data_IF_936196851431
#
_entry.id   IF_936196851431
#
_cell.length_a   1.000
_cell.length_b   1.000
_cell.length_c   1.000
_cell.angle_alpha   90.00
_cell.angle_beta   90.00
_cell.angle_gamma   90.00
#
_symmetry.space_group_name_H-M   'P 1'
#
loop_
_entity.id
_entity.type
_entity.pdbx_description
1 polymer ?
#
# COMPACT_ATOMS: atom_id res chain seq x y z
N UNK A 1 -12.15 -23.02 -5.01
CA UNK A 1 -11.86 -22.65 -5.81
C UNK A 1 -10.69 -21.10 -4.86
N UNK A 2 -9.67 -21.07 -5.03
CA UNK A 2 -8.69 -20.87 -4.35
C UNK A 2 -9.15 -19.25 -4.15
N UNK A 3 -8.56 -18.72 -2.74
CA UNK A 3 -8.94 -17.32 -2.50
C UNK A 3 -6.88 -16.84 -2.96
N UNK A 4 -7.09 -15.82 -3.60
CA UNK A 4 -5.81 -15.68 -4.40
C UNK A 4 -5.12 -14.93 -3.09
N UNK A 5 -4.33 -15.75 -2.51
CA UNK A 5 -2.85 -14.79 -1.98
C UNK A 5 -2.28 -14.06 -2.71
N UNK A 6 -3.10 -12.71 -2.59
CA UNK A 6 -1.72 -11.62 -3.28
C UNK A 6 -0.48 -11.71 -2.61
N UNK A 7 0.13 -12.88 -3.32
CA UNK A 7 1.39 -12.57 -2.79
C UNK A 7 2.32 -11.15 -2.98
N UNK A 8 2.15 -10.48 -1.96
CA UNK A 8 3.04 -9.14 -1.98
C UNK A 8 4.25 -8.92 -2.23
N UNK A 9 4.81 -9.24 -3.50
CA UNK A 9 6.08 -8.69 -4.25
C UNK A 9 6.23 -7.59 -3.23
N UNK A 10 7.03 -7.14 -2.38
CA UNK A 10 7.29 -6.17 -1.37
C UNK A 10 7.07 -4.94 -2.56
N UNK A 11 6.66 -3.98 -2.54
CA UNK A 11 6.51 -2.52 -3.48
C UNK A 11 7.27 -2.12 -3.27
N UNK A 12 8.06 -1.76 -4.31
CA UNK A 12 9.19 -0.93 -4.22
C UNK A 12 9.10 0.45 -4.43
N UNK A 13 8.48 1.27 -4.36
CA UNK A 13 7.83 2.52 -4.60
C UNK A 13 6.43 3.00 -4.51
N UNK A 14 5.96 4.22 -4.57
CA UNK A 14 4.39 4.75 -4.22
C UNK A 14 4.32 4.83 -5.86
N UNK A 15 5.76 5.48 -6.65
CA UNK A 15 5.52 5.42 -8.16
C UNK A 15 5.37 4.42 -8.81
N UNK A 16 5.49 3.11 -8.15
CA UNK A 16 5.31 1.48 -8.78
C UNK A 16 3.73 1.15 -8.31
N UNK A 17 3.72 1.22 -7.14
CA UNK A 17 2.49 1.08 -6.92
C UNK A 17 1.26 1.71 -7.63
N UNK A 18 1.07 3.43 -7.82
CA UNK A 18 0.60 3.80 -8.92
C UNK A 18 0.65 3.33 -10.05
N UNK A 19 1.69 2.93 -10.80
CA UNK A 19 1.71 1.77 -12.13
C UNK A 19 0.75 0.67 -12.07
N UNK A 20 1.21 -0.14 -11.17
CA UNK A 20 0.42 -1.41 -10.84
C UNK A 20 -1.00 -1.30 -10.26
N UNK A 21 -1.75 -0.23 -9.93
CA UNK A 21 -2.86 0.19 -9.48
C UNK A 21 -3.46 0.57 -10.99
N UNK A 22 -3.07 1.49 -11.81
CA UNK A 22 -3.32 1.88 -12.82
C UNK A 22 -4.13 3.35 -12.34
N UNK A 23 -3.60 4.17 -11.35
CA UNK A 23 -3.75 5.02 -10.55
C UNK A 23 -2.47 6.34 -10.60
N UNK A 24 -3.82 7.61 -10.37
CA UNK A 24 -3.17 8.71 -10.57
C UNK A 24 -2.04 8.91 -9.10
N UNK A 25 -0.50 8.79 -9.11
CA UNK A 25 0.63 9.51 -8.22
C UNK A 25 -0.13 9.73 -7.32
N UNK A 26 -0.35 11.28 -7.15
CA UNK A 26 -1.16 12.15 -6.08
C UNK A 26 -2.20 11.85 -5.64
N UNK A 27 -3.26 10.63 -6.25
CA UNK A 27 -4.11 10.08 -5.55
C UNK A 27 -3.54 9.33 -5.05
N UNK A 28 -2.90 8.17 -5.30
CA UNK A 28 -2.03 6.90 -4.16
C UNK A 28 -1.25 7.46 -3.47
N UNK A 29 -0.66 8.22 -3.35
CA UNK A 29 0.08 9.38 -2.39
C UNK A 29 -0.46 9.68 -1.30
N UNK A 30 -1.86 10.07 -1.30
CA UNK A 30 -3.02 10.82 -0.16
C UNK A 30 -3.55 9.55 0.47
N UNK A 31 -3.80 8.55 -0.41
CA UNK A 31 -4.40 7.27 0.15
C UNK A 31 -3.16 6.48 1.32
N UNK A 32 -1.97 6.72 0.17
CA UNK A 32 -1.09 5.96 1.60
C UNK A 32 -0.76 7.21 2.79
N UNK A 33 -0.72 8.21 2.59
CA UNK A 33 -0.50 8.98 3.82
C UNK A 33 -2.05 8.67 4.51
N UNK A 34 -3.43 8.72 4.26
CA UNK A 34 -4.52 8.50 4.98
C UNK A 34 -4.46 6.96 5.63
N UNK A 35 -3.95 6.08 5.09
CA UNK A 35 -3.21 4.84 5.87
C UNK A 35 -2.48 4.66 6.86
N UNK A 36 -0.87 5.61 6.28
CA UNK A 36 -0.38 6.00 7.67
C UNK A 36 -1.02 6.84 9.15
N UNK A 37 -1.64 7.57 8.68
CA UNK A 37 -2.07 8.12 9.83
C UNK A 37 -3.13 7.12 10.59
N UNK A 38 -3.60 6.34 10.24
CA UNK A 38 -4.45 5.41 10.87
C UNK A 38 -3.44 4.45 11.30
N UNK A 39 -2.40 4.32 11.00
CA UNK A 39 -0.87 3.34 11.23
C UNK A 39 -1.15 1.97 10.61
N UNK A 40 -2.15 1.84 9.71
CA UNK A 40 -2.00 0.50 8.74
C UNK A 40 -1.04 0.32 7.83
N UNK A 41 0.03 1.20 7.71
CA UNK A 41 1.23 1.18 6.76
C UNK A 41 2.63 2.52 7.73
N UNK A 42 3.56 1.82 7.70
CA UNK A 42 4.40 2.76 7.31
C UNK A 42 5.44 2.84 6.63
N UNK A 43 6.32 3.86 6.32
CA UNK A 43 7.16 4.51 5.18
C UNK A 43 8.69 3.93 5.82
N UNK A 44 9.04 2.56 5.01
CA UNK A 44 10.61 2.76 5.18
C UNK A 44 11.15 3.36 4.31
N UNK A 45 12.21 3.93 4.89
CA UNK A 45 13.26 5.00 3.98
C UNK A 45 14.85 4.05 3.52
N UNK A 46 14.37 3.42 2.49
CA UNK A 46 15.42 2.71 1.97
C UNK A 46 16.16 3.68 0.98
N UNK A 47 16.95 4.99 1.29
CA UNK A 47 17.52 6.41 0.36
C UNK A 47 16.43 6.72 -0.52
N UNK A 48 16.57 7.11 -1.11
CA UNK A 48 15.75 7.91 -1.75
C UNK A 48 13.81 8.14 -2.14
N UNK A 49 13.82 6.70 -1.77
CA UNK A 49 12.11 6.39 -2.02
C UNK A 49 11.79 6.32 -1.00
N UNK A 50 10.30 6.50 -0.50
CA UNK A 50 9.34 6.02 0.46
C UNK A 50 9.03 4.59 0.15
N UNK A 51 9.35 3.58 0.85
CA UNK A 51 8.50 2.37 0.29
C UNK A 51 7.67 2.18 1.69
N UNK A 52 6.10 2.25 1.05
CA UNK A 52 5.25 2.05 2.03
C UNK A 52 5.11 0.08 2.48
N UNK A 53 4.57 0.31 3.32
CA UNK A 53 4.71 -1.31 4.45
C UNK A 53 3.55 -1.76 4.68
N UNK A 54 3.14 -2.23 5.41
CA UNK A 54 1.91 -2.90 5.99
C UNK A 54 2.63 -3.15 7.74
N UNK A 55 1.89 -2.50 8.14
CA UNK A 55 2.40 -2.90 10.03
C UNK A 55 1.69 -4.21 10.75
N UNK A 56 0.78 -4.63 9.79
CA UNK A 56 0.35 -5.86 10.38
C UNK A 56 0.21 -6.81 8.98
N UNK A 57 0.78 -7.89 9.82
CA UNK A 57 0.61 -8.99 8.56
C UNK A 57 -0.50 -9.46 7.71
N UNK A 58 -2.18 -9.12 8.35
CA UNK A 58 -3.70 -9.74 8.29
C UNK A 58 -4.26 -8.04 8.39
N UNK A 59 -4.96 -7.64 7.12
CA UNK A 59 -5.57 -6.91 6.87
C UNK A 59 -6.54 -7.10 5.96
N UNK A 60 -8.25 -6.58 7.21
CA UNK A 60 -9.71 -7.50 6.33
C UNK A 60 -10.02 -6.00 6.22
N UNK A 61 -10.92 -5.92 5.11
CA UNK A 61 -11.54 -4.82 4.73
C UNK A 61 -13.00 -5.43 4.67
N UNK A 62 -14.04 -4.61 5.20
CA UNK A 62 -15.50 -5.10 4.98
C UNK A 62 -16.40 -3.87 4.40
N UNK A 63 -16.57 -3.99 3.33
CA UNK A 63 -17.31 -2.92 2.30
C UNK A 63 -18.63 -2.42 3.06
N UNK A 64 -19.21 -1.34 2.60
CA UNK A 64 -19.96 -0.58 3.68
C UNK A 64 -21.19 -0.67 2.82
N UNK A 65 -22.22 -1.05 3.29
CA UNK A 65 -23.43 -1.23 2.60
C UNK A 65 -24.24 0.14 2.18
#
# INVERSE_FOLDING_TARGET
MGGGEARHVGVCSVRELSRELDRDKAQVSRDLAALAEHGIIQYEEDGRAKKPRLTQEHLVVEPVV
#
